data_IF_919083678296
#
_entry.id   IF_919083678296
#
_cell.length_a   1.000
_cell.length_b   1.000
_cell.length_c   1.000
_cell.angle_alpha   90.00
_cell.angle_beta   90.00
_cell.angle_gamma   90.00
#
_symmetry.space_group_name_H-M   'P 1'
#
loop_
_entity.id
_entity.type
_entity.pdbx_description
1 polymer ?
#
# COMPACT_ATOMS: atom_id res chain seq x y z
N UNK A 1 4.88 -0.02 13.79
CA UNK A 1 4.08 1.01 14.18
C UNK A 1 3.81 1.71 12.98
N UNK A 2 2.43 1.07 12.57
CA UNK A 2 2.16 1.63 10.94
C UNK A 2 1.36 3.24 11.04
N UNK A 3 2.53 3.80 11.05
CA UNK A 3 1.78 5.77 10.97
C UNK A 3 1.52 5.72 9.49
N UNK A 4 0.16 6.54 9.08
CA UNK A 4 -0.06 6.97 8.06
C UNK A 4 -0.05 8.61 7.55
N UNK A 5 1.36 9.04 8.18
CA UNK A 5 1.81 10.11 8.39
C UNK A 5 2.22 10.07 6.83
N UNK A 6 1.66 11.37 6.17
CA UNK A 6 2.02 11.36 4.93
C UNK A 6 2.43 13.24 4.65
N UNK A 7 3.84 13.20 3.96
CA UNK A 7 4.40 15.12 3.80
C UNK A 7 4.25 15.01 2.31
N UNK A 8 3.42 16.02 2.23
CA UNK A 8 3.12 16.70 0.93
C UNK A 8 3.93 17.85 0.33
N UNK A 9 4.36 18.12 -1.01
CA UNK A 9 4.63 19.00 -1.46
C UNK A 9 3.36 19.76 -2.34
N UNK A 10 2.94 20.90 -1.95
CA UNK A 10 2.37 22.03 -1.86
C UNK A 10 2.66 22.30 -3.64
N UNK A 11 3.97 22.70 -4.09
CA UNK A 11 3.84 22.73 -5.62
C UNK A 11 3.64 21.51 -6.68
N UNK A 12 4.22 20.58 -6.24
CA UNK A 12 3.97 19.36 -6.90
C UNK A 12 3.37 18.07 -6.93
N UNK A 13 2.56 18.21 -5.70
CA UNK A 13 1.23 17.65 -5.12
C UNK A 13 1.56 15.91 -4.96
N UNK A 14 2.78 16.25 -4.94
CA UNK A 14 3.28 14.41 -4.52
C UNK A 14 3.29 14.47 -3.33
N UNK A 15 2.71 13.18 -2.65
CA UNK A 15 2.60 12.61 -1.22
C UNK A 15 4.01 11.61 -0.90
N UNK A 16 4.70 11.82 0.38
CA UNK A 16 5.72 11.25 0.65
C UNK A 16 5.65 10.53 2.08
N UNK A 17 6.00 9.33 2.19
CA UNK A 17 5.65 8.50 3.20
C UNK A 17 6.45 8.93 4.46
N UNK A 18 6.66 8.84 5.57
CA UNK A 18 6.92 9.29 6.98
C UNK A 18 8.85 8.87 6.79
N UNK A 19 9.06 7.64 6.33
CA UNK A 19 10.04 7.30 5.80
C UNK A 19 10.96 7.94 5.03
N UNK A 20 10.36 7.78 3.96
CA UNK A 20 10.79 9.03 2.47
C UNK A 20 11.26 10.56 3.04
N UNK A 21 9.76 11.07 3.77
CA UNK A 21 10.65 12.17 3.90
C UNK A 21 11.45 12.57 4.78
N UNK A 22 11.78 11.60 5.79
CA UNK A 22 13.23 11.84 6.73
C UNK A 22 14.07 11.18 5.82
N UNK A 23 14.08 10.34 5.19
CA UNK A 23 15.65 10.27 4.07
C UNK A 23 15.98 11.32 3.57
N UNK A 24 14.95 12.14 2.63
CA UNK A 24 15.09 13.40 2.39
C UNK A 24 15.08 14.70 2.94
N UNK A 25 15.19 14.50 4.10
CA UNK A 25 15.26 15.29 5.46
C UNK A 25 13.82 16.74 5.30
N UNK A 26 12.95 16.16 4.89
CA UNK A 26 11.51 16.53 4.55
C UNK A 26 11.57 17.33 3.84
N UNK A 27 12.31 17.26 2.37
CA UNK A 27 12.53 18.37 1.33
C UNK A 27 11.92 17.58 -0.25
N UNK A 28 11.54 18.27 -0.53
CA UNK A 28 10.86 17.58 -2.64
C UNK A 28 12.13 17.56 -2.93
N UNK A 29 12.30 16.20 -3.75
CA UNK A 29 13.42 16.04 -4.36
C UNK A 29 13.24 15.75 -5.65
N UNK A 30 11.91 16.43 -6.31
CA UNK A 30 11.31 16.76 -7.81
C UNK A 30 12.51 17.58 -8.57
N UNK A 31 12.48 17.55 -9.20
CA UNK A 31 13.64 17.76 -9.92
C UNK A 31 13.16 18.54 -11.33
N UNK A 32 12.78 20.13 -11.37
CA UNK A 32 12.17 21.02 -11.86
C UNK A 32 12.27 20.99 -13.18
N UNK A 33 14.07 20.93 -13.63
CA UNK A 33 14.19 20.66 -14.93
C UNK A 33 14.57 19.40 -15.50
N UNK A 34 13.53 18.60 -15.05
CA UNK A 34 13.64 17.34 -15.77
C UNK A 34 12.49 16.75 -16.69
N UNK A 35 12.35 15.76 -17.75
CA UNK A 35 11.37 15.34 -18.08
C UNK A 35 11.64 13.63 -18.23
N UNK A 36 10.36 12.80 -18.39
CA UNK A 36 10.35 11.45 -18.00
C UNK A 36 10.64 11.29 -19.75
N UNK A 37 11.58 9.83 -20.10
CA UNK A 37 11.44 9.77 -21.62
C UNK A 37 10.01 9.08 -22.07
N UNK A 38 9.58 8.41 -20.95
CA UNK A 38 8.43 7.78 -21.29
C UNK A 38 6.83 8.32 -21.27
N UNK A 39 6.48 9.27 -20.58
CA UNK A 39 5.45 9.82 -20.22
C UNK A 39 5.49 12.04 -19.62
N UNK A 40 6.65 12.13 -20.43
CA UNK A 40 7.05 13.48 -20.06
C UNK A 40 6.96 14.08 -18.44
N UNK A 41 6.47 13.28 -18.17
CA UNK A 41 6.43 13.94 -16.48
C UNK A 41 7.54 14.44 -15.71
N UNK A 42 7.69 14.88 -14.59
CA UNK A 42 8.64 15.26 -13.68
C UNK A 42 9.44 14.40 -13.50
N UNK A 43 10.90 14.24 -13.13
CA UNK A 43 11.51 13.07 -12.52
C UNK A 43 11.89 13.46 -11.05
N UNK A 44 11.57 12.20 -10.23
CA UNK A 44 12.22 12.77 -8.92
C UNK A 44 13.78 12.27 -8.70
N UNK A 45 14.62 12.80 -7.22
CA UNK A 45 15.69 12.00 -7.23
C UNK A 45 15.44 10.83 -6.24
N UNK A 46 16.02 9.95 -6.36
CA UNK A 46 15.88 8.73 -5.11
C UNK A 46 17.40 8.39 -4.69
N UNK A 47 17.66 7.59 -3.52
CA UNK A 47 18.84 6.99 -3.19
C UNK A 47 18.35 5.26 -2.91
N UNK A 48 19.11 4.93 -3.19
CA UNK A 48 19.54 3.19 -2.59
C UNK A 48 19.88 2.93 -2.10
N UNK A 49 19.84 2.04 -1.51
CA UNK A 49 19.83 1.35 0.07
C UNK A 49 21.91 1.20 0.05
N UNK A 50 22.38 1.22 -0.99
CA UNK A 50 23.96 1.26 -1.46
C UNK A 50 24.35 2.40 -1.43
N UNK A 51 23.16 3.38 -1.48
CA UNK A 51 24.02 5.23 -1.36
C UNK A 51 24.10 5.66 -2.69
N UNK A 52 23.79 5.14 -4.06
CA UNK A 52 23.94 5.67 -5.32
C UNK A 52 22.48 6.55 -5.35
N UNK A 53 22.46 7.14 -6.46
CA UNK A 53 21.25 8.33 -6.22
C UNK A 53 20.81 7.68 -7.80
N UNK A 54 19.43 7.62 -8.28
CA UNK A 54 18.71 7.49 -9.39
C UNK A 54 17.54 8.36 -9.54
N UNK A 55 17.33 8.40 -10.63
CA UNK A 55 16.02 8.79 -11.35
C UNK A 55 14.74 7.95 -11.63
N UNK A 56 13.67 8.57 -10.57
CA UNK A 56 12.61 7.77 -10.76
C UNK A 56 11.31 8.91 -11.48
N UNK A 57 10.08 8.14 -12.08
CA UNK A 57 9.20 8.66 -12.57
C UNK A 57 8.10 9.80 -11.40
N UNK A 58 8.07 10.67 -12.02
CA UNK A 58 6.64 11.04 -10.45
C UNK A 58 5.20 10.88 -10.87
N UNK A 59 5.77 10.18 -11.75
CA UNK A 59 3.87 9.48 -12.47
C UNK A 59 3.55 8.32 -11.73
N UNK A 60 2.58 8.35 -11.11
CA UNK A 60 2.41 6.75 -10.46
C UNK A 60 1.67 5.51 -11.35
N UNK A 61 1.50 5.91 -12.70
CA UNK A 61 1.23 5.40 -13.77
C UNK A 61 2.63 4.91 -14.54
N UNK A 62 3.35 5.48 -13.88
CA UNK A 62 4.58 5.40 -15.48
C UNK A 62 5.85 4.72 -14.17
N UNK A 63 5.57 3.26 -14.53
CA UNK A 63 7.01 2.64 -13.95
C UNK A 63 8.47 3.01 -14.67
N UNK A 64 8.55 4.29 -14.88
CA UNK A 64 10.14 4.87 -15.42
C UNK A 64 11.00 5.05 -14.50
N UNK A 65 12.01 4.42 -13.93
CA UNK A 65 13.20 4.43 -13.49
C UNK A 65 14.82 4.52 -13.84
N UNK A 66 15.71 5.18 -13.92
CA UNK A 66 16.31 5.13 -14.04
C UNK A 66 17.69 4.20 -14.11
N UNK A 67 17.24 3.24 -12.71
CA UNK A 67 17.94 2.21 -12.21
C UNK A 67 17.58 0.77 -12.72
N UNK A 68 16.15 0.63 -13.13
CA UNK A 68 15.88 -0.24 -13.58
C UNK A 68 15.33 -0.84 -15.43
N UNK A 69 15.28 0.87 -15.43
CA UNK A 69 15.01 0.69 -17.36
C UNK A 69 16.24 2.03 -17.99
N UNK A 70 16.29 1.28 -19.32
CA UNK A 70 17.48 2.26 -20.03
C UNK A 70 16.61 3.96 -20.11
N UNK A 71 17.71 4.57 -19.84
CA UNK A 71 19.23 4.82 -19.79
C UNK A 71 19.03 4.19 -18.52
N UNK A 72 20.21 3.39 -17.82
CA UNK A 72 21.03 2.88 -16.90
C UNK A 72 21.57 4.08 -15.81
N UNK A 73 20.69 4.44 -14.72
CA UNK A 73 22.01 5.55 -14.16
C UNK A 73 21.35 5.89 -13.01
N UNK A 74 22.26 5.29 -12.44
CA UNK A 74 22.57 5.13 -10.92
C UNK A 74 23.76 5.30 -10.49
N UNK A 75 24.33 6.76 -9.30
CA UNK A 75 25.64 7.17 -9.32
C UNK A 75 25.84 7.48 -8.42
N UNK A 76 27.26 7.41 -7.27
CA UNK A 76 27.40 7.86 -6.18
C UNK A 76 26.91 9.39 -6.14
N UNK A 77 27.29 9.89 -6.52
CA UNK A 77 27.08 11.92 -6.46
C UNK A 77 25.86 11.83 -7.60
N UNK A 78 25.37 13.12 -6.99
CA UNK A 78 24.26 14.42 -7.85
C UNK A 78 24.72 14.64 -8.88
N UNK A 79 26.06 14.99 -8.50
CA UNK A 79 26.98 15.66 -10.30
C UNK A 79 27.01 14.62 -11.23
N UNK A 80 27.57 13.50 -10.61
CA UNK A 80 27.95 12.29 -12.01
C UNK A 80 26.16 12.35 -12.87
N UNK A 81 25.59 11.94 -11.58
CA UNK A 81 24.02 11.45 -12.52
C UNK A 81 23.65 12.42 -13.25
N UNK A 82 23.44 14.06 -12.41
CA UNK A 82 23.23 15.08 -13.71
C UNK A 82 24.13 15.49 -14.88
N UNK A 83 25.08 15.13 -15.08
CA UNK A 83 25.99 15.11 -16.09
C UNK A 83 25.85 13.91 -17.16
N UNK A 84 25.48 12.65 -16.18
CA UNK A 84 24.71 11.53 -17.63
C UNK A 84 23.66 11.44 -17.84
N UNK A 85 22.64 12.65 -16.88
CA UNK A 85 21.36 12.17 -17.25
C UNK A 85 20.86 13.65 -18.24
N UNK A 86 22.02 14.74 -18.77
CA UNK A 86 22.06 15.76 -19.60
C UNK A 86 22.17 14.72 -20.94
N UNK A 87 23.10 14.12 -21.13
CA UNK A 87 23.25 13.39 -22.11
C UNK A 87 22.25 12.70 -22.92
N UNK A 88 21.45 12.52 -22.05
CA UNK A 88 20.21 11.85 -22.23
C UNK A 88 19.04 12.37 -22.30
N UNK A 89 19.39 13.94 -22.53
CA UNK A 89 17.86 14.57 -22.73
C UNK A 89 17.23 14.50 -21.27
N UNK A 90 17.62 13.56 -20.43
CA UNK A 90 16.03 13.72 -19.06
C UNK A 90 16.07 14.95 -18.16
N UNK A 91 17.14 16.06 -17.98
CA UNK A 91 17.44 16.66 -17.39
C UNK A 91 18.14 17.89 -18.28
N UNK A 92 17.46 19.00 -18.46
CA UNK A 92 17.87 20.31 -18.63
C UNK A 92 18.94 21.26 -18.24
N UNK A 93 20.06 21.20 -18.31
CA UNK A 93 21.64 21.73 -18.08
C UNK A 93 22.34 20.36 -17.25
N UNK A 94 23.40 20.95 -16.42
CA UNK A 94 24.30 20.36 -15.86
C UNK A 94 24.34 19.85 -14.63
N UNK A 95 23.33 20.77 -14.20
CA UNK A 95 22.44 21.01 -12.35
C UNK A 95 21.37 20.15 -12.22
N UNK A 96 20.64 19.53 -11.45
CA UNK A 96 19.88 19.31 -10.87
C UNK A 96 18.94 20.39 -9.96
N UNK A 97 17.93 21.03 -10.94
CA UNK A 97 16.96 21.80 -10.29
C UNK A 97 16.17 21.81 -9.49
N UNK A 98 16.48 20.74 -8.00
CA UNK A 98 15.34 20.41 -6.86
C UNK A 98 14.63 21.38 -6.28
N UNK A 99 13.68 20.89 -6.03
CA UNK A 99 12.64 22.19 -5.59
C UNK A 99 12.90 22.40 -4.40
N UNK A 100 13.75 21.53 -3.64
CA UNK A 100 13.68 21.85 -2.07
C UNK A 100 13.04 22.17 -0.86
N UNK A 101 11.90 22.67 -1.28
CA UNK A 101 10.87 22.55 -0.57
C UNK A 101 10.35 22.19 0.30
N UNK A 102 9.88 22.76 1.70
CA UNK A 102 9.43 21.98 2.55
C UNK A 102 8.44 21.36 2.70
N UNK A 103 8.21 19.82 3.00
CA UNK A 103 6.99 19.14 2.99
C UNK A 103 6.21 19.44 3.91
N UNK A 104 4.99 19.33 3.81
CA UNK A 104 3.79 19.78 4.73
C UNK A 104 3.56 18.63 5.36
N UNK A 105 3.41 18.04 6.55
CA UNK A 105 3.09 16.96 7.06
C UNK A 105 1.38 17.36 6.72
N UNK A 106 0.88 15.98 6.45
CA UNK A 106 -0.27 15.80 6.75
C UNK A 106 0.01 14.78 7.89
N UNK A 107 -0.94 15.60 9.06
CA UNK A 107 -1.51 14.49 9.90
C UNK A 107 -1.78 13.51 10.01
N UNK A 108 -1.31 11.98 9.97
CA UNK A 108 -1.79 10.77 9.98
C UNK A 108 -2.72 10.56 11.21
N UNK A 109 -3.33 9.91 11.14
CA UNK A 109 -4.05 8.85 13.03
C UNK A 109 -2.64 7.95 13.22
N UNK A 110 -2.53 7.83 14.14
CA UNK A 110 -1.89 6.47 14.71
C UNK A 110 -3.43 5.65 14.78
N UNK A 111 -3.37 4.94 14.13
CA UNK A 111 -4.16 3.41 14.03
C UNK A 111 -3.59 2.68 15.22
N UNK A 112 -4.91 2.64 16.29
CA UNK A 112 -4.21 2.04 18.01
C UNK A 112 -4.65 0.85 16.92
N UNK A 113 -3.38 -0.53 17.30
CA UNK A 113 -3.25 -1.60 16.58
C UNK A 113 -5.11 -2.29 17.58
N UNK A 114 -5.21 -2.00 19.20
CA UNK A 114 -6.34 -3.00 19.03
C UNK A 114 -7.31 -2.01 18.88
N UNK A 115 -7.58 -0.87 18.72
CA UNK A 115 -8.81 -0.29 18.18
C UNK A 115 -9.56 -0.70 17.16
N UNK A 116 -8.11 -1.10 15.85
CA UNK A 116 -8.28 -1.40 14.28
C UNK A 116 -8.81 -2.88 14.04
N UNK A 117 -8.62 -4.18 15.52
CA UNK A 117 -8.76 -5.30 15.77
C UNK A 117 -9.85 -5.35 16.40
N UNK A 118 -10.17 -4.67 17.38
CA UNK A 118 -11.86 -4.73 17.78
C UNK A 118 -12.72 -4.31 16.96
N UNK A 119 -12.82 -3.58 15.85
CA UNK A 119 -13.27 -3.06 14.67
C UNK A 119 -13.47 -4.06 13.74
N UNK A 120 -12.72 -4.75 13.48
CA UNK A 120 -12.85 -6.33 12.67
C UNK A 120 -13.43 -7.27 13.59
N UNK A 121 -13.59 -7.48 14.79
CA UNK A 121 -13.99 -8.27 15.59
C UNK A 121 -15.45 -8.12 15.69
N UNK A 122 -15.58 -6.65 15.77
CA UNK A 122 -17.64 -6.37 16.34
C UNK A 122 -18.41 -6.32 15.15
N UNK A 123 -17.30 -6.20 14.04
CA UNK A 123 -18.09 -6.49 12.48
C UNK A 123 -17.85 -7.19 11.58
N UNK A 124 -18.91 -8.61 11.66
CA UNK A 124 -18.51 -9.62 11.04
C UNK A 124 -18.12 -9.64 9.84
N UNK A 125 -18.85 -8.70 9.22
CA UNK A 125 -18.66 -8.38 7.43
C UNK A 125 -18.66 -6.53 7.22
N UNK A 126 -17.58 -6.03 7.01
CA UNK A 126 -17.22 -5.00 6.94
C UNK A 126 -16.72 -4.62 5.38
N UNK A 127 -17.58 -3.77 5.08
CA UNK A 127 -16.78 -2.72 3.56
C UNK A 127 -15.55 -2.11 3.55
N UNK A 128 -14.53 -2.00 2.39
CA UNK A 128 -13.29 -1.54 2.93
C UNK A 128 -13.31 0.21 2.86
N UNK A 129 -14.82 0.42 2.13
CA UNK A 129 -14.88 2.11 2.53
C UNK A 129 -14.82 2.35 3.34
N UNK A 130 -15.99 1.73 4.70
CA UNK A 130 -16.14 1.67 6.21
C UNK A 130 -14.63 1.98 7.17
N UNK A 131 -14.02 0.86 6.54
CA UNK A 131 -12.69 0.78 7.27
C UNK A 131 -11.67 1.62 6.82
N UNK A 132 -11.52 1.65 5.97
CA UNK A 132 -10.85 3.19 5.46
C UNK A 132 -11.03 4.12 6.13
N UNK A 133 -12.21 4.63 6.19
CA UNK A 133 -12.86 5.79 6.56
C UNK A 133 -12.82 5.81 8.08
N UNK A 134 -12.98 4.83 8.50
CA UNK A 134 -13.10 4.72 9.92
C UNK A 134 -11.74 4.97 10.93
N UNK A 135 -10.80 4.63 10.22
CA UNK A 135 -9.07 4.88 10.25
C UNK A 135 -8.39 5.80 9.10
N UNK A 136 -8.68 6.18 8.51
CA UNK A 136 -8.02 7.18 7.34
C UNK A 136 -6.89 6.72 7.22
N UNK A 137 -7.10 5.28 6.22
CA UNK A 137 -5.98 4.88 6.00
C UNK A 137 -6.25 3.94 4.08
N UNK A 138 -5.05 3.61 3.71
CA UNK A 138 -5.19 3.47 2.01
C UNK A 138 -5.74 2.35 2.30
N UNK A 139 -6.19 1.67 0.86
CA UNK A 139 -6.74 0.23 0.51
C UNK A 139 -5.48 -0.70 0.93
N UNK A 140 -4.50 -0.56 0.19
CA UNK A 140 -3.07 -1.17 0.28
C UNK A 140 -2.43 -1.42 1.99
N UNK A 141 -2.65 -0.24 2.56
CA UNK A 141 -2.64 -0.06 4.32
C UNK A 141 -3.03 -1.00 4.88
N UNK A 142 -4.81 -1.30 4.72
CA UNK A 142 -5.33 -1.75 5.46
C UNK A 142 -5.24 -3.62 5.25
N UNK A 143 -4.97 -3.58 3.78
CA UNK A 143 -4.94 -5.32 3.67
C UNK A 143 -3.74 -5.77 4.08
N UNK A 144 -2.71 -5.02 4.06
CA UNK A 144 -1.65 -5.86 5.08
C UNK A 144 -1.68 -5.49 6.35
N UNK A 145 -2.36 -4.69 7.02
CA UNK A 145 -2.67 -4.74 8.20
C UNK A 145 -3.71 -5.96 8.74
N UNK A 146 -4.73 -6.08 8.11
CA UNK A 146 -5.45 -7.16 8.10
C UNK A 146 -4.93 -9.17 7.63
N UNK A 147 -3.86 -8.68 6.78
CA UNK A 147 -3.06 -9.87 6.80
C UNK A 147 -2.34 -10.45 7.43
N UNK A 148 -1.39 -8.97 7.99
CA UNK A 148 -0.47 -9.48 9.51
C UNK A 148 -0.88 -9.61 10.35
N UNK A 149 -2.19 -9.27 11.00
CA UNK A 149 -3.35 -9.92 12.29
C UNK A 149 -3.88 -11.24 11.93
N UNK A 150 -3.97 -11.79 10.50
CA UNK A 150 -4.31 -13.35 10.55
C UNK A 150 -3.16 -14.15 10.18
N UNK A 151 -1.93 -13.36 9.95
CA UNK A 151 -0.79 -14.14 9.95
C UNK A 151 -0.24 -14.53 11.02
N UNK A 152 -0.43 -13.46 12.59
CA UNK A 152 -0.11 -13.30 13.49
C UNK A 152 -1.59 -14.41 14.84
N UNK A 153 -2.21 -14.96 13.76
CA UNK A 153 -3.21 -15.42 14.38
C UNK A 153 -4.40 -14.86 15.55
N UNK A 154 -3.83 -13.53 14.93
CA UNK A 154 -5.18 -12.69 16.17
C UNK A 154 -6.73 -12.23 15.70
N UNK A 155 -6.59 -12.42 14.35
CA UNK A 155 -8.22 -12.68 14.09
C UNK A 155 -7.91 -13.88 12.62
N UNK A 156 -9.24 -14.23 12.81
CA UNK A 156 -9.53 -15.37 11.80
C UNK A 156 -10.58 -14.79 10.46
N UNK A 157 -10.40 -14.19 9.45
CA UNK A 157 -11.34 -13.66 8.46
C UNK A 157 -10.55 -14.19 6.64
N UNK A 158 -11.36 -13.66 5.86
CA UNK A 158 -11.65 -13.26 4.71
C UNK A 158 -11.22 -12.18 3.90
N UNK A 159 -10.60 -11.88 3.46
CA UNK A 159 -10.33 -10.61 2.48
C UNK A 159 -10.97 -10.60 1.11
N UNK A 160 -11.61 -10.21 0.53
CA UNK A 160 -12.96 -10.62 -0.92
C UNK A 160 -12.40 -9.21 -1.39
N UNK A 161 -11.66 -8.53 -2.32
CA UNK A 161 -10.64 -7.65 -3.39
C UNK A 161 -12.09 -7.63 -4.22
N UNK A 162 -12.71 -8.19 -4.74
CA UNK A 162 -13.76 -8.58 -5.53
C UNK A 162 -14.73 -7.41 -5.34
N UNK A 163 -15.82 -8.00 -4.14
CA UNK A 163 -16.97 -6.95 -3.28
C UNK A 163 -16.22 -5.80 -2.63
N UNK A 164 -14.94 -5.83 -2.28
CA UNK A 164 -14.57 -4.91 -1.68
C UNK A 164 -14.46 -4.89 -0.48
N UNK A 165 -14.60 -6.26 0.61
CA UNK A 165 -15.36 -6.80 1.98
C UNK A 165 -14.44 -7.53 2.63
N UNK A 166 -14.48 -7.43 3.68
CA UNK A 166 -13.59 -8.38 4.91
C UNK A 166 -15.17 -8.97 5.68
N UNK A 167 -14.59 -10.28 5.64
CA UNK A 167 -15.80 -11.20 6.38
C UNK A 167 -14.55 -12.26 7.84
N UNK A 168 -15.08 -11.54 8.78
CA UNK A 168 -14.51 -11.88 10.38
C UNK A 168 -15.33 -12.95 10.63
N UNK A 169 -14.32 -14.63 10.83
CA UNK A 169 -14.64 -15.57 11.10
C UNK A 169 -14.67 -15.81 12.70
N UNK A 170 -15.63 -15.45 13.21
CA UNK A 170 -15.41 -15.60 14.86
C UNK A 170 -15.46 -17.18 15.22
N UNK A 171 -15.06 -17.68 16.41
CA UNK A 171 -14.84 -18.69 16.98
C UNK A 171 -16.63 -19.10 17.05
N UNK A 172 -17.64 -18.61 17.26
CA UNK A 172 -18.83 -19.19 17.33
C UNK A 172 -19.11 -20.08 16.01
N UNK A 173 -18.76 -19.11 15.06
CA UNK A 173 -19.29 -19.54 13.51
C UNK A 173 -18.36 -20.40 13.13
N UNK A 174 -17.14 -20.78 13.20
CA UNK A 174 -16.40 -22.21 13.12
C UNK A 174 -16.71 -23.10 13.73
N UNK A 175 -17.18 -23.20 15.36
CA UNK A 175 -17.66 -24.28 15.99
C UNK A 175 -19.30 -24.50 15.29
N UNK A 176 -20.19 -23.62 15.08
CA UNK A 176 -21.07 -24.14 14.00
C UNK A 176 -21.23 -24.61 12.79
N UNK A 177 -20.03 -24.30 12.09
CA UNK A 177 -19.69 -25.03 10.54
C UNK A 177 -19.32 -26.25 10.99
N UNK A 178 -18.70 -26.32 11.97
CA UNK A 178 -17.59 -27.68 12.26
C UNK A 178 -19.10 -28.74 12.20
N UNK A 179 -19.49 -28.20 13.60
CA UNK A 179 -20.88 -28.93 13.64
C UNK A 179 -21.58 -29.14 12.98
N UNK A 180 -22.32 -29.16 12.45
CA UNK A 180 -22.87 -29.04 11.14
C UNK A 180 -22.34 -29.99 9.97
N UNK A 181 -20.97 -29.73 9.91
CA UNK A 181 -20.23 -31.07 8.77
C UNK A 181 -19.99 -32.00 9.61
N UNK A 182 -20.66 -32.36 11.21
CA UNK A 182 -20.18 -33.28 11.71
C UNK A 182 -21.93 -34.13 11.82
N UNK A 183 -22.73 -33.11 11.92
CA UNK A 183 -24.06 -33.57 11.62
C UNK A 183 -24.30 -34.37 10.80
N UNK A 184 -24.35 -33.41 9.61
CA UNK A 184 -24.94 -33.82 8.32
C UNK A 184 -23.98 -34.58 7.20
N UNK A 185 -22.84 -34.70 6.86
CA UNK A 185 -21.51 -35.54 6.51
C UNK A 185 -21.37 -34.56 5.07
N UNK A 186 -22.25 -34.30 4.77
CA UNK A 186 -22.34 -33.48 3.26
C UNK A 186 -22.73 -32.07 3.45
N UNK A 187 -22.00 -31.34 3.27
CA UNK A 187 -22.63 -29.78 3.20
C UNK A 187 -22.68 -28.85 1.82
N UNK A 188 -23.66 -28.56 1.36
CA UNK A 188 -23.90 -27.76 0.23
C UNK A 188 -23.80 -26.34 0.44
N UNK A 189 -22.09 -25.96 -0.70
CA UNK A 189 -22.00 -24.78 -0.61
C UNK A 189 -23.18 -23.40 -0.33
N UNK A 190 -24.07 -23.64 -1.14
CA UNK A 190 -25.17 -22.67 -1.12
C UNK A 190 -25.97 -21.89 -0.12
N UNK A 191 -26.45 -23.71 1.13
CA UNK A 191 -26.99 -23.64 1.98
C UNK A 191 -25.88 -23.00 3.19
N UNK A 192 -24.54 -22.93 3.04
CA UNK A 192 -23.77 -22.53 3.82
C UNK A 192 -23.38 -20.72 3.52
N UNK A 193 -23.41 -20.43 2.33
CA UNK A 193 -23.35 -19.21 1.80
C UNK A 193 -24.67 -18.70 1.96
N UNK A 194 -25.79 -19.13 2.35
CA UNK A 194 -27.05 -18.58 3.00
C UNK A 194 -26.73 -18.39 4.81
N UNK A 195 -26.50 -19.49 4.96
CA UNK A 195 -26.29 -19.70 6.71
C UNK A 195 -25.08 -18.38 6.85
N UNK A 196 -24.12 -17.85 6.27
CA UNK A 196 -23.21 -16.92 6.56
C UNK A 196 -23.38 -15.90 6.30
N UNK A 197 -24.69 -15.56 5.09
CA UNK A 197 -24.91 -14.25 4.54
C UNK A 197 -23.56 -13.60 3.81
N UNK A 198 -22.80 -14.75 2.70
CA UNK A 198 -21.94 -14.01 1.82
C UNK A 198 -22.42 -15.33 0.69
N UNK A 199 -21.35 -14.82 -0.55
CA UNK A 199 -21.21 -15.72 -1.52
C UNK A 199 -20.76 -17.61 -1.77
N UNK A 200 -21.18 -17.99 -2.58
CA UNK A 200 -20.46 -19.21 -2.35
C UNK A 200 -19.60 -19.38 -2.78
N UNK A 201 -18.73 -18.05 -3.81
CA UNK A 201 -17.33 -18.24 -3.70
C UNK A 201 -16.51 -18.24 -2.07
N UNK A 202 -16.99 -16.90 -1.38
CA UNK A 202 -16.64 -17.07 -0.28
C UNK A 202 -16.69 -17.66 0.95
N UNK A 203 -18.00 -18.23 0.71
CA UNK A 203 -18.16 -19.59 1.96
C UNK A 203 -17.37 -20.46 1.51
N UNK A 204 -16.63 -21.02 0.14
CA UNK A 204 -15.87 -22.07 -0.33
C UNK A 204 -14.37 -21.57 0.50
N UNK A 205 -14.10 -20.50 0.30
CA UNK A 205 -12.77 -20.37 0.94
C UNK A 205 -12.74 -20.11 2.28
N UNK A 206 -13.80 -20.30 3.16
CA UNK A 206 -14.28 -20.44 5.24
C UNK A 206 -13.79 -21.75 5.14
N UNK A 207 -14.52 -22.70 4.17
CA UNK A 207 -14.34 -23.86 4.19
C UNK A 207 -12.94 -24.57 4.35
N UNK A 208 -12.10 -24.10 3.05
CA UNK A 208 -10.75 -24.63 2.62
C UNK A 208 -9.97 -23.95 3.68
N UNK A 209 -9.83 -22.55 4.30
CA UNK A 209 -9.30 -22.20 5.71
C UNK A 209 -9.36 -23.22 6.71
N UNK A 210 -10.32 -23.37 7.10
CA UNK A 210 -10.89 -24.16 8.38
C UNK A 210 -10.36 -25.51 8.26
N UNK A 211 -10.14 -26.10 6.82
CA UNK A 211 -9.21 -27.64 7.02
C UNK A 211 -8.09 -27.40 6.64
N UNK A 212 -7.51 -26.01 6.27
CA UNK A 212 -5.85 -26.30 6.25
C UNK A 212 -5.25 -25.95 7.49
#
# INVERSE_FOLDING_TARGET
>A
MATTESWLCKKHGISYSKASAADKFYKCTVIENSTCPECEALLRLERLSSGQYYLECTNETCAWNSYLKSPGLFFPTKEQLAREATKYNLIKGYRLGLCRRSLKRIIGKEVCPNCFLEFLKRSPIANFSTIMESFNISAQQMIKLINQYIDEERIYGIIDQKDQMFYYISYEMREKILSKIQKEGILKVADLATMLDMSSEIAIKVIYKLIS
#
